data_IF_791202039276
#
_entry.id   IF_791202039276
#
_cell.length_a   1.000
_cell.length_b   1.000
_cell.length_c   1.000
_cell.angle_alpha   90.00
_cell.angle_beta   90.00
_cell.angle_gamma   90.00
#
_symmetry.space_group_name_H-M   'P 1'
#
loop_
_entity.id
_entity.type
_entity.pdbx_description
1 polymer ?
#
# COMPACT_ATOMS: atom_id res chain seq x y z
N UNK A 1 24.02 -28.66 -3.12
CA UNK A 1 22.30 -29.00 -3.69
C UNK A 1 21.88 -27.10 -3.43
N UNK A 2 21.87 -26.23 -4.23
CA UNK A 2 21.50 -24.98 -3.82
C UNK A 2 19.75 -24.78 -3.66
N UNK A 3 19.08 -24.79 -2.57
CA UNK A 3 17.86 -24.27 -2.37
C UNK A 3 17.25 -23.35 -3.11
N UNK A 4 16.46 -23.28 -4.15
CA UNK A 4 16.01 -22.13 -4.22
C UNK A 4 15.21 -21.87 -3.54
N UNK A 5 14.67 -20.52 -2.75
CA UNK A 5 13.43 -20.60 -2.14
C UNK A 5 12.66 -20.30 -2.94
N UNK A 6 10.93 -20.86 -2.68
CA UNK A 6 10.20 -20.78 -2.92
C UNK A 6 9.62 -18.97 -3.11
N UNK A 7 9.55 -18.39 -4.13
CA UNK A 7 8.93 -17.22 -4.40
C UNK A 7 7.89 -16.84 -3.74
N UNK A 8 7.02 -17.87 -4.01
CA UNK A 8 5.63 -17.26 -3.65
C UNK A 8 5.38 -17.03 -1.94
N UNK A 9 6.44 -17.00 -1.43
CA UNK A 9 5.84 -16.49 0.45
C UNK A 9 5.89 -14.82 0.25
N UNK A 10 6.07 -14.13 -0.77
CA UNK A 10 5.73 -12.58 -0.49
C UNK A 10 4.63 -12.33 -1.83
N UNK A 11 4.01 -13.37 -2.28
CA UNK A 11 2.66 -12.75 -2.73
C UNK A 11 1.52 -12.86 -1.70
N UNK A 12 0.86 -12.03 -1.40
CA UNK A 12 -0.18 -11.85 -0.68
C UNK A 12 -1.23 -12.83 -1.08
N UNK A 13 -2.22 -13.53 0.07
CA UNK A 13 -3.08 -14.55 -0.10
C UNK A 13 -4.35 -13.27 -0.79
N UNK A 14 -4.68 -14.11 -2.12
CA UNK A 14 -5.97 -13.74 -3.04
C UNK A 14 -7.11 -14.72 -2.05
N UNK A 15 -7.97 -13.94 -1.22
CA UNK A 15 -9.33 -14.54 -0.65
C UNK A 15 -10.49 -14.96 -1.34
N UNK A 16 -10.67 -13.71 -1.92
CA UNK A 16 -12.05 -13.36 -2.67
C UNK A 16 -11.47 -13.71 -4.30
N UNK A 17 -11.90 -14.84 -5.15
CA UNK A 17 -11.96 -14.86 -6.51
C UNK A 17 -9.83 -14.28 -6.42
N UNK A 18 -10.13 -13.34 -7.57
CA UNK A 18 -8.75 -12.23 -7.53
C UNK A 18 -8.45 -11.36 -6.76
N UNK A 19 -9.23 -11.27 -5.55
CA UNK A 19 -8.43 -9.98 -4.79
C UNK A 19 -8.09 -10.48 -3.50
N UNK A 20 -6.75 -9.32 -3.21
CA UNK A 20 -6.60 -9.47 -1.57
C UNK A 20 -7.87 -9.03 -0.58
N UNK A 21 -7.23 -9.48 0.47
CA UNK A 21 -8.53 -9.19 1.73
C UNK A 21 -8.47 -7.52 1.56
N UNK A 22 -7.70 -6.74 1.35
CA UNK A 22 -7.38 -5.48 1.64
C UNK A 22 -8.18 -4.57 0.44
N UNK A 23 -7.91 -5.34 -0.44
CA UNK A 23 -8.22 -5.06 -1.96
C UNK A 23 -10.03 -5.44 -1.52
N UNK A 24 -10.56 -6.31 -1.38
CA UNK A 24 -11.83 -6.40 -0.83
C UNK A 24 -12.54 -5.47 -0.21
N UNK A 25 -11.90 -5.17 0.78
CA UNK A 25 -12.21 -4.16 2.08
C UNK A 25 -12.68 -2.76 1.26
N UNK A 26 -11.30 -2.52 0.12
CA UNK A 26 -11.91 -0.62 -0.24
C UNK A 26 -13.06 -1.22 -1.26
N UNK A 27 -12.94 -2.06 -1.95
CA UNK A 27 -14.10 -2.19 -2.69
C UNK A 27 -15.86 -2.19 -2.08
N UNK A 28 -15.65 -3.04 -0.48
CA UNK A 28 -16.45 -3.09 -0.04
C UNK A 28 -17.12 -1.59 0.68
N UNK A 29 -16.26 -1.24 1.00
CA UNK A 29 -16.38 0.71 1.34
C UNK A 29 -16.56 1.31 0.51
N UNK A 30 -15.97 1.50 -1.07
CA UNK A 30 -17.03 2.01 -1.63
C UNK A 30 -18.05 2.17 -2.02
N UNK A 31 -18.82 0.54 -1.99
CA UNK A 31 -19.77 0.22 -2.41
C UNK A 31 -20.86 0.83 -1.25
N UNK A 32 -20.47 0.53 0.08
CA UNK A 32 -21.33 1.09 1.07
C UNK A 32 -21.34 2.59 1.41
N UNK A 33 -20.21 3.69 1.17
CA UNK A 33 -20.44 4.67 0.31
C UNK A 33 -21.62 5.36 -0.35
N UNK A 34 -21.40 4.30 -1.78
CA UNK A 34 -22.41 4.69 -2.89
C UNK A 34 -23.80 4.58 -2.33
N UNK A 35 -23.81 3.00 -1.61
CA UNK A 35 -25.33 3.25 -1.25
C UNK A 35 -26.11 4.00 -0.09
N UNK A 36 -25.09 4.10 0.76
CA UNK A 36 -25.48 5.36 1.65
C UNK A 36 -25.60 7.01 0.74
N UNK A 37 -24.80 6.73 -0.31
CA UNK A 37 -25.56 8.19 -1.21
C UNK A 37 -26.52 7.83 -1.73
N UNK A 38 -26.82 6.73 -1.88
CA UNK A 38 -27.96 6.78 -3.07
C UNK A 38 -29.29 6.80 -2.01
N UNK A 39 -29.17 6.59 -0.61
CA UNK A 39 -30.47 7.01 0.46
C UNK A 39 -30.78 8.35 0.52
N UNK A 40 -29.08 9.21 0.58
CA UNK A 40 -29.43 10.90 0.68
C UNK A 40 -29.83 11.40 -0.28
N UNK A 41 -29.62 11.10 -2.04
CA UNK A 41 -29.38 12.00 -2.71
C UNK A 41 -29.78 11.08 -3.83
N UNK A 42 -31.21 11.71 -4.76
CA UNK A 42 -31.64 11.07 -5.22
C UNK A 42 -31.79 11.67 -6.67
N UNK A 43 -32.14 11.19 -8.30
CA UNK A 43 -31.73 11.57 -9.79
C UNK A 43 -30.66 11.76 -10.20
N UNK A 44 -30.29 12.61 -10.69
CA UNK A 44 -29.03 12.96 -11.87
C UNK A 44 -28.08 12.93 -11.18
N UNK A 45 -28.19 14.33 -9.77
CA UNK A 45 -27.03 14.28 -8.61
C UNK A 45 -26.56 13.19 -7.97
N UNK A 46 -27.02 12.22 -7.90
CA UNK A 46 -26.56 10.86 -7.58
C UNK A 46 -25.29 10.36 -8.91
N UNK A 47 -26.10 10.17 -9.96
CA UNK A 47 -24.83 9.75 -10.35
C UNK A 47 -23.60 10.24 -10.93
N UNK A 48 -23.72 12.06 -10.73
CA UNK A 48 -22.66 12.91 -10.84
C UNK A 48 -21.63 12.61 -9.35
N UNK A 49 -22.54 12.17 -8.88
CA UNK A 49 -21.32 12.18 -7.11
C UNK A 49 -20.55 10.58 -7.16
N UNK A 50 -21.87 9.39 -8.00
CA UNK A 50 -21.22 8.24 -7.58
C UNK A 50 -20.32 7.99 -8.24
N UNK A 51 -20.16 8.37 -9.82
CA UNK A 51 -19.76 8.04 -10.50
C UNK A 51 -17.90 8.26 -10.09
N UNK A 52 -17.03 10.14 -9.97
CA UNK A 52 -16.01 9.53 -9.00
C UNK A 52 -15.71 8.77 -7.54
N UNK A 53 -16.55 8.56 -7.19
CA UNK A 53 -16.51 7.51 -6.00
C UNK A 53 -16.34 6.33 -6.32
N UNK A 54 -16.92 5.79 -7.13
CA UNK A 54 -16.63 4.49 -7.74
C UNK A 54 -15.50 4.61 -8.65
N UNK A 55 -15.05 4.99 -9.38
CA UNK A 55 -13.86 5.48 -9.74
C UNK A 55 -12.79 5.13 -8.61
N UNK A 56 -12.57 6.20 -7.58
CA UNK A 56 -11.45 6.43 -6.75
C UNK A 56 -11.81 4.40 -5.44
N UNK A 57 -12.78 4.06 -6.01
CA UNK A 57 -12.86 3.23 -4.95
C UNK A 57 -12.28 1.62 -5.80
N UNK A 58 -12.61 2.38 -7.26
CA UNK A 58 -12.22 0.75 -7.98
C UNK A 58 -10.81 0.80 -8.39
N UNK A 59 -10.26 2.58 -8.56
CA UNK A 59 -8.80 2.52 -8.85
C UNK A 59 -7.64 2.00 -7.66
N UNK A 60 -8.28 2.71 -6.31
CA UNK A 60 -7.37 2.29 -4.79
C UNK A 60 -7.97 0.42 -4.50
N UNK A 61 -8.53 -0.28 -5.21
CA UNK A 61 -8.72 -1.81 -5.32
C UNK A 61 -7.90 -2.63 -5.91
N UNK A 62 -7.97 -1.99 -7.66
CA UNK A 62 -7.31 -3.05 -8.59
C UNK A 62 -6.29 -2.23 -9.02
N UNK A 63 -5.72 -0.98 -8.83
CA UNK A 63 -4.71 -0.46 -9.27
C UNK A 63 -3.54 -1.01 -8.36
N UNK A 64 -2.27 -1.78 -9.25
CA UNK A 64 -0.99 -2.23 -8.21
C UNK A 64 0.08 -1.16 -8.37
N UNK A 65 1.09 -0.64 -8.11
CA UNK A 65 2.22 0.05 -8.15
C UNK A 65 3.28 -0.75 -7.56
N UNK A 66 4.24 -1.09 -8.28
CA UNK A 66 5.54 -1.90 -7.84
C UNK A 66 4.93 -3.33 -7.19
N UNK A 67 4.20 -4.07 -8.02
CA UNK A 67 3.59 -5.30 -6.94
C UNK A 67 2.52 -5.10 -5.31
N UNK A 68 2.72 -3.76 -5.48
CA UNK A 68 2.05 -3.43 -4.02
C UNK A 68 0.90 -2.96 -3.89
N UNK A 69 -0.05 -2.82 -3.16
CA UNK A 69 -1.71 -2.51 -2.97
C UNK A 69 -1.42 -1.13 -3.15
N UNK A 70 -1.90 -0.60 -3.71
CA UNK A 70 -2.14 1.30 -4.08
C UNK A 70 -2.61 2.07 -2.48
N UNK A 71 -2.88 0.84 -1.67
CA UNK A 71 -3.84 1.40 -0.28
C UNK A 71 -2.36 1.49 0.94
N UNK A 72 -1.59 0.81 0.44
CA UNK A 72 -0.14 0.60 1.34
C UNK A 72 0.82 1.76 0.87
N UNK A 73 0.96 1.88 -0.68
CA UNK A 73 1.46 2.75 -1.57
C UNK A 73 1.04 3.90 -0.63
N UNK A 74 -0.07 4.67 -0.64
CA UNK A 74 -1.00 5.88 -0.31
C UNK A 74 -0.25 6.08 1.42
N UNK A 75 -0.59 4.77 2.13
CA UNK A 75 0.03 4.75 3.44
C UNK A 75 1.28 5.20 3.63
N UNK A 76 2.10 4.54 2.64
CA UNK A 76 3.74 4.99 3.16
C UNK A 76 3.67 6.36 2.50
N UNK A 77 3.05 6.63 1.49
CA UNK A 77 3.33 8.42 1.14
C UNK A 77 2.56 9.58 2.06
N UNK A 78 1.44 8.88 2.61
CA UNK A 78 1.11 9.91 3.88
C UNK A 78 2.19 9.74 5.02
N UNK A 79 2.53 8.86 5.27
CA UNK A 79 3.24 8.79 7.14
C UNK A 79 4.83 8.96 6.31
N UNK A 80 5.23 9.54 4.83
CA UNK A 80 6.29 9.90 5.18
C UNK A 80 6.21 11.61 4.60
N UNK A 81 5.09 12.20 4.36
CA UNK A 81 4.46 13.43 4.39
C UNK A 81 4.49 13.78 5.79
N UNK A 82 3.83 13.08 6.75
CA UNK A 82 3.78 13.46 8.10
C UNK A 82 4.67 12.66 9.30
N UNK A 83 5.80 11.83 8.35
CA UNK A 83 6.66 11.67 9.42
C UNK A 83 8.21 12.62 9.43
N UNK A 84 8.26 12.57 11.13
CA UNK A 84 8.76 13.80 11.37
C UNK A 84 10.59 12.83 10.66
N UNK A 85 11.53 13.99 10.05
CA UNK A 85 12.77 13.53 9.42
C UNK A 85 13.65 12.94 10.45
N UNK A 86 13.88 11.72 10.98
CA UNK A 86 15.00 11.86 11.84
C UNK A 86 16.26 11.73 10.96
N UNK A 87 17.46 12.41 10.95
CA UNK A 87 18.64 12.55 10.52
C UNK A 87 19.19 12.23 11.65
N UNK A 88 19.95 11.19 11.46
CA UNK A 88 20.81 9.89 11.85
C UNK A 88 22.17 10.52 11.60
N UNK A 89 22.97 11.61 11.95
CA UNK A 89 24.40 11.76 11.69
C UNK A 89 25.13 10.43 12.49
N UNK A 90 26.11 9.62 11.10
CA UNK A 90 26.57 8.89 11.66
C UNK A 90 28.55 9.17 11.57
N UNK A 91 28.65 9.86 12.89
CA UNK A 91 30.22 10.08 12.87
C UNK A 91 30.76 8.51 13.52
N UNK A 92 32.14 8.29 12.12
CA UNK A 92 32.60 7.04 13.00
C UNK A 92 32.90 5.43 12.54
N UNK A 93 31.97 5.26 11.26
CA UNK A 93 32.58 3.60 10.81
C UNK A 93 33.72 3.92 10.32
N UNK A 94 34.71 4.66 10.40
CA UNK A 94 36.01 4.81 9.86
C UNK A 94 37.09 3.78 10.64
N UNK A 95 36.63 3.68 12.14
CA UNK A 95 37.34 3.12 12.85
C UNK A 95 37.66 1.64 13.10
N UNK A 96 36.69 0.85 12.56
CA UNK A 96 36.32 -0.20 12.91
C UNK A 96 37.72 -1.51 11.48
N UNK A 97 37.48 -0.55 10.74
CA UNK A 97 38.50 -1.40 9.84
C UNK A 97 40.27 -1.01 9.54
N UNK A 98 41.02 -0.50 10.55
CA UNK A 98 42.02 -0.11 11.06
C UNK A 98 42.70 -0.83 11.57
N UNK A 99 41.93 -1.39 13.23
CA UNK A 99 42.62 -2.42 13.91
C UNK A 99 42.77 -3.86 13.51
N UNK A 100 42.13 -4.79 12.49
CA UNK A 100 42.57 -5.65 11.75
C UNK A 100 43.40 -6.27 10.63
N UNK A 101 44.40 -4.47 10.34
CA UNK A 101 45.55 -4.98 9.86
C UNK A 101 46.88 -4.43 10.70
N UNK A 102 46.74 -4.62 11.94
CA UNK A 102 47.74 -4.56 12.87
C UNK A 102 48.23 -5.97 13.88
N UNK A 103 47.77 -6.62 13.26
CA UNK A 103 48.16 -7.90 14.55
C UNK A 103 48.93 -8.73 13.11
N UNK A 104 50.11 -9.05 13.36
CA UNK A 104 51.06 -9.98 12.51
C UNK A 104 51.24 -10.88 13.97
#
# INVERSE_FOLDING_TARGET
>A
MRFQLPQFIQTEIKIVGPFTLKQFLWVATGGTIIFLLSTAVKGTLFFTLALPVAAIALTLALVKIDDQPMADYIARGFSYLLGQKKYVFREGEQNLTAGITQKK
#
